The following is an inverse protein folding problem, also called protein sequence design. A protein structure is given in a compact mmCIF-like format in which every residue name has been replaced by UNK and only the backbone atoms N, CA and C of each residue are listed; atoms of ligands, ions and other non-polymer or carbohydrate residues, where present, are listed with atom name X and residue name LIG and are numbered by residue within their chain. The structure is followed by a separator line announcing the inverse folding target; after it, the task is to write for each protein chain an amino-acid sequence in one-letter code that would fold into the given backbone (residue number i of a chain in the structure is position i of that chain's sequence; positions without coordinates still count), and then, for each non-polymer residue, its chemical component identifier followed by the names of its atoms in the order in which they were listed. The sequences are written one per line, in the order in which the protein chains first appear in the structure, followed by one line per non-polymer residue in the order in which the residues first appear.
data_IF_229933567018
#
_entry.id   IF_229933567018
#
_cell.length_a   1.000
_cell.length_b   1.000
_cell.length_c   1.000
_cell.angle_alpha   90.00
_cell.angle_beta   90.00
_cell.angle_gamma   90.00
#
_symmetry.space_group_name_H-M   'P 1'
#
loop_
_entity.id
_entity.type
_entity.pdbx_description
1 polymer ?
#
# COMPACT_ATOMS: atom_id res chain seq x y z
N UNK A 1 -43.76 9.53 -2.10
CA UNK A 1 -42.73 10.57 -2.04
C UNK A 1 -42.84 11.96 -1.50
N UNK A 2 -42.02 12.07 0.02
CA UNK A 2 -42.64 12.68 0.41
C UNK A 2 -42.04 14.81 -0.19
N UNK A 3 -42.90 15.40 0.48
CA UNK A 3 -42.37 16.78 -0.23
C UNK A 3 -40.56 17.61 -0.41
N UNK A 4 -40.23 16.46 0.53
CA UNK A 4 -38.45 17.07 0.69
C UNK A 4 -38.02 15.81 -0.51
N UNK A 5 -38.57 14.79 -0.92
CA UNK A 5 -37.85 13.72 -1.57
C UNK A 5 -38.22 14.56 -3.35
N UNK A 6 -39.14 14.80 -3.54
CA UNK A 6 -39.38 15.69 -4.65
C UNK A 6 -38.72 17.03 -5.39
N UNK A 7 -38.34 17.76 -3.75
CA UNK A 7 -37.45 18.96 -4.25
C UNK A 7 -36.27 18.30 -4.07
N UNK A 8 -35.30 17.61 -3.78
CA UNK A 8 -34.24 16.76 -3.80
C UNK A 8 -34.20 15.95 -5.53
N UNK A 9 -35.06 15.34 -6.30
CA UNK A 9 -35.02 15.14 -7.07
C UNK A 9 -35.06 16.34 -8.46
N UNK A 10 -35.54 17.44 -7.92
CA UNK A 10 -35.91 18.59 -9.22
C UNK A 10 -34.60 19.09 -9.02
N UNK A 11 -33.77 19.72 -7.75
CA UNK A 11 -32.54 19.99 -7.64
C UNK A 11 -31.55 18.98 -7.86
N UNK A 12 -31.13 17.85 -8.68
CA UNK A 12 -30.41 16.79 -8.70
C UNK A 12 -30.57 16.75 -10.45
N UNK A 13 -31.91 17.39 -10.99
CA UNK A 13 -32.00 16.98 -12.68
C UNK A 13 -31.57 18.14 -12.47
N UNK A 14 -32.34 19.35 -11.92
CA UNK A 14 -31.57 20.43 -12.83
C UNK A 14 -30.47 20.75 -12.30
N UNK A 15 -29.62 20.55 -11.59
CA UNK A 15 -27.68 20.10 -11.52
C UNK A 15 -27.12 19.50 -12.67
N UNK A 16 -27.90 18.69 -13.32
CA UNK A 16 -27.57 17.72 -14.28
C UNK A 16 -27.75 18.19 -15.48
N UNK A 17 -28.78 19.11 -15.81
CA UNK A 17 -28.84 19.84 -16.80
C UNK A 17 -27.93 20.86 -17.01
N UNK A 18 -27.53 21.75 -15.93
CA UNK A 18 -26.64 22.65 -16.35
C UNK A 18 -25.57 21.88 -16.47
N UNK A 19 -25.06 20.91 -15.51
CA UNK A 19 -23.71 20.63 -15.75
C UNK A 19 -23.52 19.98 -17.25
N UNK A 20 -24.41 19.33 -17.87
CA UNK A 20 -24.47 18.74 -19.36
C UNK A 20 -23.93 20.14 -20.55
N UNK A 21 -24.68 21.30 -20.01
CA UNK A 21 -24.61 22.52 -20.60
C UNK A 21 -23.08 23.02 -20.38
N UNK A 22 -22.54 23.35 -19.08
CA UNK A 22 -20.98 23.02 -19.04
C UNK A 22 -20.21 22.42 -19.94
N UNK A 23 -20.38 21.14 -19.50
CA UNK A 23 -19.19 20.32 -19.99
C UNK A 23 -19.03 20.45 -21.73
N UNK A 24 -20.65 20.47 -22.32
CA UNK A 24 -20.39 20.03 -23.60
C UNK A 24 -20.25 21.85 -24.24
N UNK A 25 -20.09 22.71 -23.45
CA UNK A 25 -19.04 24.11 -23.79
C UNK A 25 -18.23 24.38 -23.66
N UNK A 26 -17.63 23.39 -22.32
CA UNK A 26 -16.29 23.14 -22.56
C UNK A 26 -15.89 21.72 -23.25
N UNK A 27 -16.26 20.78 -23.72
CA UNK A 27 -15.92 19.83 -24.56
C UNK A 27 -14.57 20.31 -25.69
N UNK A 28 -15.04 21.36 -26.73
CA UNK A 28 -13.62 21.83 -27.80
C UNK A 28 -12.72 22.44 -26.99
N UNK A 29 -12.29 22.74 -25.59
CA UNK A 29 -11.20 23.48 -25.43
C UNK A 29 -11.17 21.97 -24.53
N UNK A 30 -11.45 21.30 -23.90
CA UNK A 30 -10.55 19.81 -22.72
C UNK A 30 -10.36 18.75 -23.92
N UNK A 31 -11.21 18.73 -24.92
CA UNK A 31 -11.06 17.14 -25.58
C UNK A 31 -9.28 17.95 -26.44
N UNK A 32 -8.93 19.08 -27.17
CA UNK A 32 -7.54 19.21 -27.54
C UNK A 32 -6.49 18.96 -26.68
N UNK A 33 -6.87 19.59 -25.13
CA UNK A 33 -5.94 19.11 -24.16
C UNK A 33 -6.10 18.01 -24.01
N UNK A 34 -7.15 16.92 -23.78
CA UNK A 34 -6.78 15.29 -23.96
C UNK A 34 -5.73 15.13 -24.46
N UNK A 35 -6.24 15.21 -25.77
CA UNK A 35 -5.41 14.93 -27.07
C UNK A 35 -3.70 14.89 -27.05
N UNK A 36 -3.57 16.31 -26.49
CA UNK A 36 -2.11 17.07 -26.67
C UNK A 36 -1.00 16.15 -25.68
N UNK A 37 -2.42 15.58 -24.27
CA UNK A 37 -1.91 15.06 -23.06
C UNK A 37 -1.21 13.61 -23.48
N UNK A 38 -2.62 12.89 -24.15
CA UNK A 38 -2.69 11.53 -24.74
C UNK A 38 -1.36 11.55 -25.76
N UNK A 39 -1.35 12.18 -26.80
CA UNK A 39 -0.25 12.06 -28.03
C UNK A 39 1.37 12.32 -27.02
N UNK A 40 1.44 12.97 -25.87
CA UNK A 40 2.10 13.32 -25.32
C UNK A 40 2.62 12.07 -24.58
N UNK A 41 1.45 11.23 -24.04
CA UNK A 41 2.16 10.36 -23.40
C UNK A 41 2.55 9.14 -23.68
N UNK A 42 1.87 8.86 -25.10
CA UNK A 42 2.50 7.89 -26.09
C UNK A 42 3.77 8.18 -26.37
N UNK A 43 4.32 9.46 -26.80
CA UNK A 43 5.46 9.88 -26.85
C UNK A 43 6.19 9.08 -26.19
N UNK A 44 6.31 9.54 -25.14
CA UNK A 44 6.85 9.37 -24.01
C UNK A 44 7.19 7.71 -23.39
N UNK A 45 6.10 6.77 -23.53
CA UNK A 45 5.89 5.60 -23.47
C UNK A 45 6.90 4.67 -24.86
N UNK A 46 6.51 5.54 -25.84
CA UNK A 46 7.47 4.96 -27.39
C UNK A 46 9.06 5.23 -26.68
N UNK A 47 9.52 6.03 -26.33
CA UNK A 47 10.63 6.91 -25.88
C UNK A 47 11.22 6.16 -24.67
N UNK A 48 10.51 5.09 -23.67
CA UNK A 48 10.85 4.45 -22.43
C UNK A 48 11.10 3.37 -23.09
N UNK A 49 10.21 2.68 -24.03
CA UNK A 49 10.37 1.12 -24.83
C UNK A 49 12.08 1.44 -25.56
N UNK A 50 11.93 2.32 -26.08
CA UNK A 50 13.28 2.33 -26.81
C UNK A 50 14.46 2.65 -25.98
N UNK A 51 14.54 3.75 -25.16
CA UNK A 51 15.91 3.60 -24.43
C UNK A 51 15.72 2.35 -23.40
N UNK A 52 15.17 2.02 -22.58
CA UNK A 52 15.24 0.87 -21.68
C UNK A 52 15.05 -0.41 -22.31
N UNK A 53 14.50 -0.82 -23.78
CA UNK A 53 13.81 -2.17 -24.26
C UNK A 53 13.21 -2.78 -23.19
N UNK A 54 12.89 -4.04 -23.18
CA UNK A 54 12.14 -4.88 -22.77
C UNK A 54 12.19 -5.33 -21.23
N UNK A 55 11.30 -5.50 -20.61
CA UNK A 55 11.19 -5.81 -19.47
C UNK A 55 10.79 -4.72 -18.43
N UNK A 56 10.74 -3.15 -18.88
CA UNK A 56 10.37 -2.08 -17.88
C UNK A 56 8.62 -2.42 -18.73
N UNK A 57 8.56 -1.65 -17.26
CA UNK A 57 6.73 -1.57 -17.19
C UNK A 57 6.32 0.34 -16.53
N UNK A 58 5.40 0.72 -17.20
CA UNK A 58 4.74 1.81 -16.45
C UNK A 58 4.01 2.08 -15.04
N UNK A 59 4.31 2.14 -14.69
CA UNK A 59 4.00 2.12 -13.06
C UNK A 59 2.52 2.95 -13.37
N UNK A 60 1.88 1.98 -12.09
CA UNK A 60 0.27 2.25 -12.21
C UNK A 60 0.06 3.77 -11.46
N UNK A 61 -0.65 4.20 -11.55
CA UNK A 61 -1.42 5.87 -10.86
C UNK A 61 -1.24 5.72 -9.41
N UNK A 62 -1.31 4.37 -8.95
CA UNK A 62 -1.64 4.39 -7.50
C UNK A 62 0.21 4.17 -6.86
N UNK A 63 0.72 3.08 -7.89
CA UNK A 63 2.31 3.43 -7.49
C UNK A 63 3.23 4.91 -7.67
N UNK A 64 2.83 5.25 -9.16
CA UNK A 64 3.25 6.79 -9.07
C UNK A 64 3.07 7.41 -7.85
N UNK A 65 1.71 7.78 -7.57
CA UNK A 65 1.21 8.29 -6.28
C UNK A 65 2.28 8.05 -5.20
N UNK A 66 2.50 6.90 -5.05
CA UNK A 66 3.29 6.35 -3.80
C UNK A 66 4.42 6.93 -3.94
N UNK A 67 5.54 6.92 -5.67
CA UNK A 67 6.61 7.81 -5.70
C UNK A 67 6.67 9.23 -5.50
N UNK A 68 5.83 9.78 -5.25
CA UNK A 68 5.62 11.08 -4.76
C UNK A 68 6.46 10.87 -2.69
N UNK A 69 6.98 9.97 -3.00
CA UNK A 69 7.76 10.33 -0.77
C UNK A 69 7.92 11.38 -0.91
N UNK A 70 8.71 11.55 0.25
CA UNK A 70 9.33 13.31 0.59
C UNK A 70 10.09 12.69 1.63
N UNK A 71 10.99 13.46 2.72
CA UNK A 71 11.47 13.24 3.43
C UNK A 71 10.73 13.19 5.20
N UNK A 72 9.61 13.84 5.03
CA UNK A 72 8.66 13.80 5.62
C UNK A 72 7.57 13.12 5.58
N UNK A 73 7.22 12.45 4.49
CA UNK A 73 5.86 11.57 4.47
C UNK A 73 6.73 10.33 3.71
N UNK A 74 7.30 9.82 3.91
CA UNK A 74 8.25 8.16 3.58
C UNK A 74 6.97 7.75 3.20
N UNK A 75 6.93 6.85 1.90
CA UNK A 75 5.50 5.50 1.39
C UNK A 75 6.08 4.08 2.16
N UNK A 76 6.83 4.17 3.64
CA UNK A 76 7.19 3.49 3.89
C UNK A 76 6.09 1.80 4.51
N UNK A 77 5.78 0.84 4.64
CA UNK A 77 5.13 -0.32 5.22
C UNK A 77 6.34 -1.22 5.95
N UNK A 78 6.00 -1.26 7.11
CA UNK A 78 6.79 -2.14 8.24
C UNK A 78 5.54 -2.97 8.98
N UNK A 79 6.37 -4.16 9.06
CA UNK A 79 6.16 -5.07 9.74
C UNK A 79 6.70 -6.22 10.35
N UNK A 80 6.42 -6.50 11.54
CA UNK A 80 7.66 -7.81 11.66
C UNK A 80 6.77 -9.01 12.31
N UNK A 81 7.62 -10.06 12.26
CA UNK A 81 7.06 -11.22 12.94
C UNK A 81 8.26 -11.70 13.16
N UNK A 82 8.04 -12.17 14.63
CA UNK A 82 8.45 -12.61 15.81
C UNK A 82 7.99 -14.25 15.92
N UNK A 83 9.16 -14.99 15.68
CA UNK A 83 9.54 -16.73 15.93
C UNK A 83 10.12 -17.13 17.05
N UNK A 84 9.34 -18.37 17.70
CA UNK A 84 10.14 -19.05 18.43
C UNK A 84 11.35 -19.89 17.99
N UNK A 85 12.72 -19.96 18.59
CA UNK A 85 13.11 -20.39 17.64
C UNK A 85 14.45 -18.79 17.46
N UNK A 86 15.78 -20.13 17.03
CA UNK A 86 17.26 -19.16 16.28
C UNK A 86 16.50 -19.80 15.06
N UNK A 87 17.06 -18.49 14.13
CA UNK A 87 16.36 -18.93 12.86
C UNK A 87 17.69 -17.78 11.89
N UNK A 88 18.54 -18.25 10.97
CA UNK A 88 19.76 -18.28 10.19
C UNK A 88 19.70 -16.74 9.30
N UNK A 89 19.72 -15.96 9.02
CA UNK A 89 19.73 -14.71 8.03
C UNK A 89 19.86 -15.87 6.33
N UNK A 90 20.53 -16.85 6.49
CA UNK A 90 20.64 -17.52 5.27
C UNK A 90 19.77 -18.67 4.97
N UNK A 91 19.24 -19.10 6.16
CA UNK A 91 17.71 -19.73 5.54
C UNK A 91 16.45 -18.56 5.29
N UNK A 92 16.36 -17.65 5.67
CA UNK A 92 15.33 -16.17 5.38
C UNK A 92 15.66 -15.98 4.24
N UNK A 93 16.93 -15.68 3.71
CA UNK A 93 17.22 -15.60 2.22
C UNK A 93 17.01 -16.47 1.26
N UNK A 94 17.56 -17.52 1.89
CA UNK A 94 16.95 -18.67 0.75
C UNK A 94 15.30 -18.87 0.38
N UNK A 95 14.90 -19.24 1.30
CA UNK A 95 13.08 -19.00 1.71
C UNK A 95 13.05 -17.99 0.58
N UNK A 96 13.37 -16.65 1.06
CA UNK A 96 12.43 -15.80 0.09
C UNK A 96 12.94 -15.48 -1.17
N UNK A 97 14.62 -16.35 -1.63
CA UNK A 97 14.51 -16.72 -2.57
C UNK A 97 13.48 -17.28 -4.15
N UNK A 98 13.23 -18.48 -3.26
CA UNK A 98 12.49 -19.76 -3.80
C UNK A 98 11.55 -19.62 -3.67
N UNK A 99 10.59 -19.09 -2.89
CA UNK A 99 9.19 -18.47 -3.19
C UNK A 99 9.09 -16.96 -3.25
N UNK A 100 9.43 -16.04 -3.11
CA UNK A 100 9.32 -15.02 -3.53
C UNK A 100 9.78 -14.31 -4.82
N UNK A 101 11.39 -14.02 -4.58
CA UNK A 101 11.72 -13.15 -5.37
C UNK A 101 12.41 -14.43 -6.79
N UNK A 102 12.65 -15.32 -6.84
CA UNK A 102 12.84 -16.57 -8.00
C UNK A 102 11.63 -17.66 -8.14
N UNK A 103 10.70 -17.59 -7.72
CA UNK A 103 9.06 -17.94 -7.91
C UNK A 103 8.59 -17.53 -9.24
N UNK A 104 8.36 -18.69 -9.71
CA UNK A 104 8.07 -18.53 -11.48
C UNK A 104 6.78 -19.18 -11.31
N UNK A 105 6.26 -18.87 -12.57
CA UNK A 105 4.93 -19.56 -13.26
C UNK A 105 5.13 -20.82 -13.95
N UNK A 106 3.69 -20.75 -14.19
CA UNK A 106 3.87 -22.43 -15.29
C UNK A 106 4.46 -22.08 -17.26
N UNK A 107 4.68 -20.84 -16.91
CA UNK A 107 5.37 -19.91 -18.48
C UNK A 107 6.49 -19.65 -18.28
N UNK A 108 7.31 -19.87 -17.03
CA UNK A 108 8.83 -19.63 -16.33
C UNK A 108 9.60 -18.42 -16.38
N UNK A 109 8.37 -17.27 -16.29
CA UNK A 109 7.99 -15.69 -16.12
C UNK A 109 8.39 -15.79 -14.28
N UNK A 110 9.03 -14.72 -13.92
CA UNK A 110 8.67 -14.33 -12.38
C UNK A 110 7.16 -14.16 -11.95
N UNK A 111 6.70 -14.49 -10.81
CA UNK A 111 5.55 -14.41 -10.53
C UNK A 111 5.41 -12.94 -9.95
N UNK A 112 6.43 -12.80 -9.66
CA UNK A 112 6.76 -11.04 -8.48
C UNK A 112 7.76 -10.61 -9.08
N UNK A 113 7.54 -9.80 -10.58
CA UNK A 113 9.08 -9.46 -10.55
C UNK A 113 9.27 -8.04 -9.98
N UNK A 114 8.21 -7.34 -9.48
CA UNK A 114 8.15 -6.04 -8.89
C UNK A 114 9.36 -6.33 -8.15
N UNK A 115 9.85 -7.48 -7.13
CA UNK A 115 10.51 -7.39 -6.08
C UNK A 115 12.36 -7.29 -6.53
N UNK A 116 12.29 -7.60 -7.87
CA UNK A 116 13.61 -7.62 -8.92
C UNK A 116 13.67 -5.87 -9.39
N UNK A 117 12.50 -5.48 -9.10
CA UNK A 117 12.95 -4.00 -9.83
C UNK A 117 13.02 -3.02 -9.23
N UNK A 118 13.39 -1.79 -9.60
CA UNK A 118 13.16 -0.73 -8.96
C UNK A 118 11.74 0.32 -9.38
N UNK A 119 11.46 1.20 -8.42
CA UNK A 119 10.56 2.10 -9.31
C UNK A 119 11.20 3.41 -9.24
N UNK A 120 11.43 3.82 -10.09
CA UNK A 120 11.80 5.76 -10.88
C UNK A 120 11.35 6.45 -11.49
N UNK A 121 11.19 7.50 -11.29
CA UNK A 121 10.69 8.45 -12.61
C UNK A 121 11.63 8.57 -13.40
N UNK A 122 11.43 8.25 -14.83
CA UNK A 122 12.16 8.80 -16.09
C UNK A 122 11.05 9.34 -17.05
N UNK A 123 11.96 10.60 -17.57
CA UNK A 123 10.98 11.04 -19.08
C UNK A 123 9.92 11.67 -18.43
N UNK A 124 9.44 11.97 -17.16
CA UNK A 124 8.20 12.61 -16.82
C UNK A 124 7.49 11.55 -16.23
N UNK A 125 8.12 10.01 -16.58
CA UNK A 125 6.83 9.02 -16.39
C UNK A 125 7.21 8.25 -14.44
N UNK A 126 6.50 7.38 -14.36
CA UNK A 126 7.09 6.67 -13.00
C UNK A 126 7.19 4.59 -14.08
N UNK A 127 8.41 4.66 -13.54
CA UNK A 127 8.78 3.55 -14.46
C UNK A 127 8.99 2.06 -13.76
N UNK A 128 8.55 0.86 -13.86
CA UNK A 128 9.86 -0.11 -12.85
C UNK A 128 10.64 -0.69 -13.80
N UNK A 129 11.85 -0.40 -13.73
CA UNK A 129 12.94 -0.86 -14.37
C UNK A 129 14.31 -2.07 -13.32
N UNK A 130 14.31 -3.49 -14.10
CA UNK A 130 14.98 -4.17 -13.53
C UNK A 130 16.23 -3.74 -12.72
N UNK A 131 16.39 -4.13 -11.25
CA UNK A 131 17.72 -4.15 -10.61
C UNK A 131 19.22 -4.25 -11.69
N UNK A 132 20.13 -3.59 -11.64
CA UNK A 132 21.27 -4.15 -11.88
C UNK A 132 22.17 -5.14 -10.83
N UNK A 133 22.08 -6.31 -11.53
CA UNK A 133 22.66 -7.29 -10.63
C UNK A 133 21.96 -7.62 -9.27
N UNK A 134 20.62 -7.98 -9.56
CA UNK A 134 19.81 -8.24 -8.48
C UNK A 134 20.78 -9.53 -7.71
N UNK A 135 20.94 -9.37 -6.69
CA UNK A 135 21.38 -10.46 -5.08
C UNK A 135 20.23 -9.84 -4.01
N UNK A 136 19.72 -11.44 -3.31
CA UNK A 136 18.82 -10.96 -2.37
C UNK A 136 19.71 -10.78 -0.71
N UNK A 137 20.88 -11.34 -0.67
CA UNK A 137 21.66 -11.13 -0.24
C UNK A 137 21.57 -9.73 0.26
N UNK A 138 21.84 -8.00 -0.77
CA UNK A 138 21.56 -6.86 -0.51
C UNK A 138 20.62 -6.39 0.25
N UNK A 139 19.30 -7.31 0.12
CA UNK A 139 17.86 -7.03 0.43
C UNK A 139 17.39 -7.57 2.08
N UNK A 140 18.76 -8.99 2.70
CA UNK A 140 18.23 -9.65 3.24
C UNK A 140 19.21 -9.56 4.25
N UNK A 141 19.52 -8.42 5.67
CA UNK A 141 20.43 -8.34 6.07
C UNK A 141 20.44 -9.18 7.96
N UNK A 142 21.38 -9.12 8.81
CA UNK A 142 20.89 -9.52 10.55
C UNK A 142 21.17 -7.69 10.52
N UNK A 143 20.38 -7.70 11.43
CA UNK A 143 20.26 -6.50 11.95
C UNK A 143 21.93 -6.17 12.98
N UNK A 144 22.20 -4.82 12.41
CA UNK A 144 23.33 -3.94 13.16
C UNK A 144 23.50 -3.17 14.09
N UNK A 145 24.16 -3.41 15.31
CA UNK A 145 24.56 -1.50 15.56
C UNK A 145 26.46 -1.33 15.81
N UNK A 146 26.79 -0.41 15.07
CA UNK A 146 28.56 -0.33 14.81
C UNK A 146 28.84 -1.50 14.79
N UNK A 147 28.61 -2.18 13.27
CA UNK A 147 29.08 -3.47 12.77
C UNK A 147 29.15 -4.89 13.70
N UNK A 148 28.81 -4.83 14.69
CA UNK A 148 27.78 -6.08 15.72
C UNK A 148 26.49 -6.12 15.88
N UNK A 149 26.18 -7.53 15.50
CA UNK A 149 24.86 -8.27 15.40
C UNK A 149 24.16 -7.46 17.07
N UNK A 150 22.96 -6.68 16.82
CA UNK A 150 22.16 -5.92 17.62
C UNK A 150 21.46 -7.48 18.61
N UNK A 151 21.48 -7.49 19.22
CA UNK A 151 19.98 -8.54 20.50
C UNK A 151 19.30 -7.32 21.11
N UNK A 152 17.91 -7.69 20.23
CA UNK A 152 17.46 -6.77 21.04
C UNK A 152 16.66 -6.97 22.11
N UNK A 153 16.33 -6.55 23.75
CA UNK A 153 15.72 -7.18 24.56
C UNK A 153 14.64 -7.41 24.94
N UNK A 154 13.90 -6.78 24.48
CA UNK A 154 12.23 -6.78 24.91
C UNK A 154 11.53 -6.19 23.31
N UNK A 155 10.27 -6.05 23.76
CA UNK A 155 9.20 -5.22 22.62
C UNK A 155 9.75 -4.06 22.81
N UNK A 156 10.04 -2.91 23.59
CA UNK A 156 9.97 -1.90 23.44
C UNK A 156 11.08 -1.39 22.49
N UNK A 157 12.28 -1.71 22.81
CA UNK A 157 13.43 -1.89 21.85
C UNK A 157 13.12 -2.56 20.43
N UNK A 158 12.33 -3.36 20.32
CA UNK A 158 11.92 -3.84 19.05
C UNK A 158 11.08 -2.79 18.56
N UNK A 159 10.22 -1.77 19.17
CA UNK A 159 9.17 -0.99 18.59
C UNK A 159 10.08 0.30 18.34
N UNK A 160 11.45 0.49 19.52
CA UNK A 160 11.77 1.39 19.06
C UNK A 160 12.83 1.84 17.28
N UNK A 161 13.49 0.49 17.71
CA UNK A 161 14.68 0.12 16.32
C UNK A 161 13.69 0.15 15.01
N UNK A 162 12.37 -0.54 15.13
CA UNK A 162 11.23 -0.28 13.93
C UNK A 162 10.86 1.25 13.79
N UNK A 163 10.63 2.01 14.45
CA UNK A 163 10.00 3.32 14.58
C UNK A 163 11.48 4.32 14.20
N UNK A 164 12.59 4.03 14.10
CA UNK A 164 13.69 4.30 14.05
C UNK A 164 13.72 4.19 12.23
N UNK A 165 14.18 3.18 11.90
CA UNK A 165 13.91 2.35 10.37
C UNK A 165 13.31 2.71 9.40
N UNK A 166 11.46 2.90 10.25
CA UNK A 166 10.63 3.73 9.35
C UNK A 166 10.86 5.34 8.88
N UNK A 167 11.70 5.86 9.10
CA UNK A 167 12.22 7.12 9.27
C UNK A 167 13.47 6.83 7.94
N UNK A 168 14.11 5.66 7.98
CA UNK A 168 15.72 5.75 6.99
C UNK A 168 14.69 5.85 5.27
N UNK A 169 15.69 6.46 4.52
CA UNK A 169 15.30 6.13 3.00
C UNK A 169 15.79 4.77 2.68
N UNK A 170 15.27 4.01 2.23
CA UNK A 170 15.47 3.10 1.02
C UNK A 170 16.84 3.24 0.53
N UNK A 171 17.95 2.79 -0.05
CA UNK A 171 19.18 2.98 -0.67
C UNK A 171 18.72 3.30 -1.92
N UNK A 172 19.01 3.64 -2.84
CA UNK A 172 19.23 4.09 -4.24
C UNK A 172 19.63 2.76 -5.25
N UNK A 173 18.84 2.76 -6.22
CA UNK A 173 19.21 1.57 -6.99
C UNK A 173 19.32 -0.10 -6.90
N UNK A 174 18.48 -0.16 -5.83
CA UNK A 174 17.79 -1.24 -5.22
C UNK A 174 16.19 -1.04 -5.25
N UNK A 175 15.99 -2.43 -5.08
CA UNK A 175 14.21 -2.64 -4.87
C UNK A 175 14.28 -2.02 -3.62
N UNK A 176 12.96 -1.39 -3.12
CA UNK A 176 12.75 -0.32 -2.46
C UNK A 176 11.86 -1.55 -1.37
N UNK A 177 12.74 -2.68 -0.60
CA UNK A 177 12.32 -3.84 0.08
C UNK A 177 13.24 -4.03 0.83
N UNK A 178 13.68 -4.50 2.25
CA UNK A 178 14.49 -4.74 3.06
C UNK A 178 14.04 -6.09 4.02
N UNK A 179 14.63 -6.91 4.68
CA UNK A 179 14.27 -7.79 5.52
C UNK A 179 15.64 -7.88 6.47
N UNK A 180 15.12 -7.58 7.96
CA UNK A 180 16.27 -7.50 8.77
C UNK A 180 15.55 -8.82 9.86
N UNK A 181 16.62 -9.31 10.21
CA UNK A 181 17.04 -10.26 11.34
C UNK A 181 17.39 -9.50 12.36
N UNK A 182 17.23 -10.37 13.57
CA UNK A 182 17.28 -10.09 14.55
C UNK A 182 17.18 -10.86 15.98
N UNK A 183 18.26 -11.71 16.84
CA UNK A 183 17.63 -12.24 18.12
C UNK A 183 17.23 -11.53 18.97
N UNK A 184 16.03 -11.81 19.46
CA UNK A 184 15.21 -11.39 20.56
C UNK A 184 15.16 -11.92 21.64
N UNK A 185 15.20 -10.92 22.96
CA UNK A 185 15.43 -11.95 24.09
C UNK A 185 13.78 -12.16 24.45
N UNK A 186 12.96 -11.48 25.20
CA UNK A 186 11.98 -11.28 25.64
C UNK A 186 11.09 -10.99 24.39
N UNK A 187 9.68 -11.92 24.57
CA UNK A 187 8.41 -11.39 23.93
C UNK A 187 7.55 -11.92 24.18
N UNK A 188 6.56 -11.03 25.09
CA UNK A 188 5.27 -11.42 25.53
C UNK A 188 5.27 -11.89 26.99
N UNK A 189 4.50 -12.68 27.67
CA UNK A 189 4.65 -13.36 28.97
C UNK A 189 5.70 -14.64 29.38
N UNK A 190 6.43 -14.60 28.09
CA UNK A 190 7.85 -15.61 28.23
C UNK A 190 8.23 -15.41 29.63
N UNK A 191 8.32 -15.55 30.55
CA UNK A 191 9.12 -14.55 31.60
C UNK A 191 10.25 -15.41 32.71
N UNK A 192 9.83 -16.94 32.63
CA UNK A 192 10.77 -18.34 32.99
C UNK A 192 11.74 -18.18 32.02
N UNK A 193 13.20 -17.62 31.72
CA UNK A 193 14.53 -18.58 31.57
C UNK A 193 15.64 -17.71 31.50
N UNK A 194 16.61 -18.08 32.41
CA UNK A 194 17.90 -17.27 32.42
C UNK A 194 18.77 -17.99 31.89
N UNK A 195 19.06 -17.20 30.28
CA UNK A 195 20.58 -17.43 29.99
C UNK A 195 20.91 -16.95 28.38
N UNK A 196 19.71 -17.60 27.42
CA UNK A 196 19.85 -17.31 25.80
C UNK A 196 18.44 -16.72 25.56
N UNK A 197 18.73 -15.95 24.06
CA UNK A 197 17.70 -15.10 23.27
C UNK A 197 16.92 -16.71 22.71
N UNK A 198 15.70 -16.39 23.07
CA UNK A 198 14.56 -17.33 22.66
C UNK A 198 14.32 -17.63 21.30
N UNK A 199 14.15 -15.65 20.72
CA UNK A 199 13.34 -15.38 19.83
C UNK A 199 13.86 -15.13 18.99
N UNK A 200 13.33 -15.03 17.22
CA UNK A 200 13.95 -14.06 15.89
C UNK A 200 12.72 -13.13 16.07
N UNK A 201 13.44 -11.93 15.71
CA UNK A 201 12.78 -10.74 15.44
C UNK A 201 12.71 -11.29 13.61
N UNK A 202 11.72 -11.05 12.62
CA UNK A 202 12.24 -10.48 11.39
C UNK A 202 11.17 -9.38 10.94
N UNK A 203 12.12 -8.62 10.82
CA UNK A 203 11.70 -7.22 10.39
C UNK A 203 11.42 -6.55 9.03
N UNK A 204 10.39 -6.56 8.69
CA UNK A 204 10.53 -6.36 7.03
C UNK A 204 9.69 -4.97 6.52
N UNK A 205 10.84 -4.37 6.01
CA UNK A 205 10.23 -2.91 5.36
C UNK A 205 9.68 -2.84 3.91
N UNK A 206 9.00 -2.21 3.41
CA UNK A 206 8.61 -2.48 1.92
C UNK A 206 7.97 -0.85 1.71
N UNK A 207 8.59 -0.63 0.51
CA UNK A 207 8.02 0.94 -0.32
C UNK A 207 6.58 0.18 -0.88
N UNK A 208 5.67 1.33 -0.68
CA UNK A 208 4.01 1.23 -0.70
C UNK A 208 3.87 0.88 -2.54
N UNK A 209 4.96 1.19 -2.83
CA UNK A 209 4.46 1.23 -4.46
C UNK A 209 4.77 -0.64 -4.63
N UNK A 210 5.07 -1.02 -4.20
CA UNK A 210 5.11 -2.99 -4.31
C UNK A 210 3.53 -3.23 -4.04
N UNK A 211 2.89 -2.89 -2.90
CA UNK A 211 1.65 -3.47 -2.57
C UNK A 211 1.10 -2.61 -1.34
N UNK A 212 -0.31 -3.11 -1.23
CA UNK A 212 -0.88 -2.38 0.25
C UNK A 212 -0.66 -3.67 1.10
N UNK A 213 -1.16 -3.00 2.59
CA UNK A 213 -1.52 -4.30 3.55
C UNK A 213 -1.87 -5.34 3.11
N UNK A 214 -3.06 -5.75 2.18
CA UNK A 214 -3.82 -6.33 1.83
C UNK A 214 -2.94 -7.79 1.63
N UNK A 215 -2.35 -7.49 0.44
CA UNK A 215 -1.64 -7.44 -0.74
C UNK A 215 -0.07 -8.65 -0.14
N UNK A 216 0.27 -7.32 0.48
CA UNK A 216 1.80 -8.16 1.82
C UNK A 216 1.14 -8.90 2.46
N UNK A 217 0.44 -8.82 3.26
CA UNK A 217 -0.38 -9.99 4.19
C UNK A 217 -0.44 -11.83 3.08
N UNK A 218 -1.52 -11.13 2.33
CA UNK A 218 -1.57 -12.20 1.24
C UNK A 218 -0.35 -12.90 1.02
N UNK A 219 0.63 -12.38 -0.02
CA UNK A 219 1.86 -13.02 0.10
C UNK A 219 2.90 -12.98 1.34
N UNK A 220 2.65 -12.95 1.93
CA UNK A 220 2.91 -13.75 3.70
C UNK A 220 2.35 -15.24 4.16
N UNK A 221 1.36 -15.12 3.98
CA UNK A 221 0.36 -16.27 4.21
C UNK A 221 0.46 -17.65 2.89
N UNK A 222 0.64 -17.00 2.16
CA UNK A 222 0.87 -18.00 0.59
C UNK A 222 1.86 -18.40 0.78
N UNK A 223 3.22 -17.61 0.86
CA UNK A 223 4.51 -18.06 0.65
C UNK A 223 4.65 -18.47 2.37
N UNK A 224 4.77 -18.82 3.74
CA UNK A 224 4.39 -19.54 5.03
C UNK A 224 3.47 -20.77 5.11
N UNK A 225 2.98 -21.04 3.93
CA UNK A 225 1.71 -22.09 4.03
C UNK A 225 2.88 -23.14 2.96
N UNK A 226 2.85 -24.21 3.17
CA UNK A 226 3.99 -25.44 2.84
C UNK A 226 2.60 -26.55 2.49
N UNK A 227 1.40 -26.27 2.57
CA UNK A 227 0.80 -27.21 1.52
C UNK A 227 0.07 -26.20 0.45
N UNK A 228 -0.09 -27.08 -0.53
CA UNK A 228 -0.56 -26.25 -1.62
C UNK A 228 -2.20 -26.51 -1.45
N UNK A 229 -2.87 -25.16 -0.78
CA UNK A 229 -4.21 -25.60 -1.08
C UNK A 229 -4.99 -25.07 -2.05
N UNK A 230 -5.70 -25.99 -2.52
CA UNK A 230 -6.31 -25.48 -4.12
C UNK A 230 -7.46 -25.07 -3.74
N UNK A 231 -7.31 -23.80 -3.40
CA UNK A 231 -8.54 -22.78 -3.49
C UNK A 231 -7.95 -21.24 -2.67
N UNK A 232 -8.00 -20.04 -4.37
CA UNK A 232 -7.86 -18.93 -3.77
C UNK A 232 -8.65 -18.50 -2.90
N UNK A 233 -8.81 -18.79 -1.61
CA UNK A 233 -9.61 -17.93 -0.45
C UNK A 233 -9.61 -16.23 -1.13
N UNK A 234 -10.17 -16.41 -2.23
CA UNK A 234 -11.06 -15.27 -2.79
C UNK A 234 -11.49 -14.63 -1.41
N UNK A 235 -11.16 -14.10 -0.41
CA UNK A 235 -11.53 -13.14 0.59
C UNK A 235 -12.41 -12.26 -0.58
N UNK A 236 -13.57 -12.37 0.15
CA UNK A 236 -14.85 -11.94 -0.40
C UNK A 236 -14.50 -10.03 -0.30
N UNK A 237 -14.05 -9.69 -1.87
CA UNK A 237 -14.27 -8.85 -2.59
C UNK A 237 -15.54 -8.73 -2.62
N UNK A 238 -16.69 -7.14 -1.94
CA UNK A 238 -17.97 -7.65 -2.44
C UNK A 238 -18.02 -7.13 -3.86
N UNK A 239 -18.42 -8.53 -4.56
CA UNK A 239 -18.55 -8.36 -5.89
C UNK A 239 -19.38 -7.10 -6.29
N UNK A 240 -18.84 -6.27 -7.44
CA UNK A 240 -19.83 -5.25 -7.36
C UNK A 240 -21.10 -5.69 -8.22
N UNK A 241 -22.45 -5.13 -7.17
CA UNK A 241 -23.52 -6.01 -8.08
C UNK A 241 -23.66 -5.63 -9.56
N UNK A 242 -23.94 -6.94 -10.07
CA UNK A 242 -23.85 -7.06 -11.90
C UNK A 242 -24.54 -6.01 -12.14
N UNK A 243 -24.78 -5.15 -12.36
CA UNK A 243 -25.33 -3.87 -12.87
C UNK A 243 -24.91 -3.84 -14.34
N UNK A 244 -26.09 -4.28 -15.19
CA UNK A 244 -25.86 -4.51 -16.73
C UNK A 244 -25.22 -3.29 -17.31
N UNK A 245 -24.54 -3.29 -18.78
CA UNK A 245 -23.89 -2.35 -19.27
C UNK A 245 -24.24 -1.23 -19.40
N UNK A 246 -25.83 -1.02 -19.49
CA UNK A 246 -26.78 0.20 -19.51
C UNK A 246 -26.88 1.14 -18.42
N UNK A 247 -27.07 0.15 -17.27
CA UNK A 247 -26.65 0.82 -15.98
C UNK A 247 -25.57 1.09 -15.76
N UNK A 248 -24.47 0.84 -16.15
CA UNK A 248 -23.17 1.22 -15.74
C UNK A 248 -22.93 2.80 -16.33
N UNK A 249 -23.31 2.37 -18.23
CA UNK A 249 -23.59 3.89 -19.13
C UNK A 249 -24.21 5.19 -18.48
N UNK A 250 -25.42 4.55 -18.24
CA UNK A 250 -26.38 5.42 -17.37
C UNK A 250 -26.26 6.01 -16.43
N UNK A 251 -25.34 5.44 -15.39
CA UNK A 251 -24.44 6.15 -14.22
C UNK A 251 -23.12 6.72 -14.65
N UNK A 252 -22.28 6.20 -15.52
CA UNK A 252 -21.58 6.82 -16.08
C UNK A 252 -21.60 8.21 -16.46
N UNK A 253 -22.34 8.59 -17.69
CA UNK A 253 -23.20 9.76 -18.28
C UNK A 253 -23.88 10.87 -16.96
N UNK A 254 -24.56 10.28 -16.27
CA UNK A 254 -24.63 11.11 -14.93
C UNK A 254 -23.94 11.86 -14.23
N UNK A 255 -22.84 10.39 -14.06
CA UNK A 255 -21.86 11.16 -13.08
C UNK A 255 -20.92 12.48 -14.23
N UNK A 256 -21.18 12.11 -15.00
CA UNK A 256 -20.19 13.17 -16.46
C UNK A 256 -21.16 14.72 -16.02
N UNK A 257 -21.92 14.28 -16.01
CA UNK A 257 -22.92 16.06 -15.86
C UNK A 257 -22.61 16.56 -14.66
N UNK A 258 -22.51 15.57 -13.48
CA UNK A 258 -22.35 16.22 -11.88
C UNK A 258 -20.30 16.68 -11.70
N UNK A 259 -19.79 16.33 -12.56
CA UNK A 259 -18.47 16.45 -12.92
C UNK A 259 -17.98 18.22 -12.77
N UNK A 260 -18.71 18.88 -13.17
CA UNK A 260 -18.42 20.77 -12.92
C UNK A 260 -18.82 20.95 -11.25
N UNK A 261 -19.48 20.76 -10.41
CA UNK A 261 -20.26 20.99 -9.56
C UNK A 261 -19.14 20.10 -8.26
N UNK A 262 -18.51 19.00 -8.56
CA UNK A 262 -17.57 18.12 -7.94
C UNK A 262 -16.33 18.90 -7.77
N UNK A 263 -15.58 19.39 -9.54
CA UNK A 263 -14.72 20.17 -9.73
C UNK A 263 -14.72 21.44 -9.12
N UNK A 264 -16.08 22.25 -9.01
CA UNK A 264 -15.80 23.62 -8.05
C UNK A 264 -16.01 23.16 -6.98
N UNK A 265 -16.80 22.02 -6.18
CA UNK A 265 -16.61 22.10 -4.49
C UNK A 265 -14.64 21.59 -4.46
N UNK A 266 -14.37 21.02 -5.36
CA UNK A 266 -12.72 20.68 -4.70
C UNK A 266 -12.01 21.85 -4.98
N UNK A 267 -12.48 22.93 -5.65
CA UNK A 267 -11.28 23.72 -6.23
C UNK A 267 -11.72 24.75 -5.30
N UNK A 268 -12.93 25.22 -4.70
CA UNK A 268 -13.44 26.25 -3.52
C UNK A 268 -13.53 25.54 -2.45
N UNK A 269 -14.02 24.40 -1.91
CA UNK A 269 -13.72 24.05 -0.83
C UNK A 269 -12.66 23.26 -0.60
N UNK A 270 -11.45 23.53 0.05
CA UNK A 270 -10.12 22.80 0.15
C UNK A 270 -10.96 21.74 1.10
N UNK A 271 -9.99 20.96 1.47
CA UNK A 271 -10.59 19.74 2.69
C UNK A 271 -10.65 20.67 3.87
N UNK A 272 -12.29 21.02 4.20
CA UNK A 272 -12.07 20.86 6.15
C UNK A 272 -12.73 20.16 6.48
N UNK A 273 -12.58 18.99 6.44
CA UNK A 273 -12.62 18.28 7.73
C UNK A 273 -11.57 18.73 9.00
N UNK A 274 -12.32 18.33 10.18
CA UNK A 274 -11.30 18.62 11.41
C UNK A 274 -10.35 17.35 11.68
N UNK A 275 -10.75 16.70 10.48
CA UNK A 275 -9.22 15.33 10.61
C UNK A 275 -8.23 15.84 9.73
N UNK A 276 -7.91 17.05 8.92
CA UNK A 276 -7.45 17.69 8.33
C UNK A 276 -6.51 18.05 9.44
N UNK A 277 -5.50 17.41 10.90
CA UNK A 277 -4.61 18.00 11.82
C UNK A 277 -3.47 18.61 11.20
N UNK A 278 -2.79 19.28 12.27
CA UNK A 278 -1.67 20.19 12.45
C UNK A 278 -0.90 19.66 10.39
N UNK A 279 0.08 20.66 10.92
CA UNK A 279 1.22 20.05 10.12
C UNK A 279 2.05 19.22 10.36
N UNK A 280 2.35 17.91 9.62
CA UNK A 280 3.01 16.85 10.15
C UNK A 280 4.51 16.98 10.42
N UNK A 281 4.97 16.55 11.31
CA UNK A 281 6.23 16.76 12.05
C UNK A 281 7.74 16.13 11.11
N UNK A 282 6.50 15.27 10.29
CA UNK A 282 7.61 14.46 9.18
C UNK A 282 8.70 13.38 9.85
N UNK A 283 8.48 12.86 11.09
CA UNK A 283 8.66 11.90 11.76
C UNK A 283 7.55 10.73 11.99
N UNK A 284 7.67 9.42 11.66
CA UNK A 284 6.79 8.55 11.91
C UNK A 284 7.07 8.30 13.14
N UNK A 285 5.92 7.85 13.91
CA UNK A 285 6.14 7.00 15.26
C UNK A 285 4.98 5.63 14.95
N UNK A 286 5.97 4.60 15.38
CA UNK A 286 4.90 3.08 15.56
C UNK A 286 3.96 3.41 16.99
N UNK A 287 3.33 2.61 17.16
CA UNK A 287 2.80 1.94 18.42
C UNK A 287 2.23 0.64 18.31
N UNK A 288 2.05 0.22 19.38
CA UNK A 288 1.22 -1.29 19.29
C UNK A 288 0.28 -1.50 19.94
N UNK A 289 -0.65 -2.30 19.94
CA UNK A 289 -1.92 -2.17 21.19
C UNK A 289 -1.64 -3.67 21.70
N UNK A 290 -2.07 -3.89 22.63
CA UNK A 290 -1.95 -5.63 23.15
C UNK A 290 -2.60 -6.00 22.30
N UNK A 291 -3.16 -7.43 22.22
CA UNK A 291 -3.69 -8.27 21.00
C UNK A 291 -5.55 -8.05 21.39
N UNK A 292 -6.34 -7.35 20.09
CA UNK A 292 -7.62 -7.25 20.53
C UNK A 292 -8.04 -8.61 19.72
N UNK A 293 -9.29 -9.27 20.36
CA UNK A 293 -10.01 -10.37 20.14
C UNK A 293 -10.70 -9.63 18.77
N UNK A 294 -10.64 -10.47 17.59
CA UNK A 294 -11.18 -10.28 16.28
C UNK A 294 -12.97 -10.59 16.86
N UNK A 295 -12.98 -11.45 17.65
CA UNK A 295 -14.63 -11.30 18.22
C UNK A 295 -15.38 -10.85 18.18
N UNK A 296 -14.42 -10.00 19.71
CA UNK A 296 -14.99 -8.79 20.44
C UNK A 296 -14.97 -7.89 18.81
N UNK A 297 -14.23 -7.51 18.04
CA UNK A 297 -14.60 -6.48 17.02
C UNK A 297 -15.81 -6.87 16.56
N UNK A 298 -16.01 -7.85 15.89
CA UNK A 298 -16.93 -8.41 14.95
C UNK A 298 -18.12 -8.15 15.41
N UNK A 299 -18.56 -8.61 16.88
CA UNK A 299 -19.40 -8.25 17.62
C UNK A 299 -19.83 -6.79 18.00
N UNK A 300 -18.95 -5.70 17.97
CA UNK A 300 -18.69 -4.88 18.01
C UNK A 300 -19.18 -3.97 16.82
N UNK A 301 -18.47 -4.61 15.86
CA UNK A 301 -19.40 -3.81 14.47
C UNK A 301 -20.99 -4.36 14.43
N UNK A 302 -21.28 -5.48 14.75
CA UNK A 302 -22.34 -6.01 14.24
C UNK A 302 -23.47 -5.12 15.55
N UNK A 303 -23.28 -4.71 16.40
CA UNK A 303 -23.91 -3.70 17.46
C UNK A 303 -23.93 -2.64 17.02
N UNK A 304 -23.16 -1.75 16.73
CA UNK A 304 -22.79 -0.21 16.23
C UNK A 304 -23.28 -0.03 14.56
N UNK A 305 -23.63 -1.33 13.42
CA UNK A 305 -24.07 -1.13 12.43
C UNK A 305 -23.10 -0.67 11.73
N UNK A 306 -22.12 -0.88 11.90
CA UNK A 306 -20.05 -0.08 11.50
C UNK A 306 -19.26 -1.57 10.70
N UNK A 307 -18.86 -1.32 9.71
CA UNK A 307 -17.24 -1.65 9.59
C UNK A 307 -16.61 -2.47 10.51
N UNK A 308 -15.64 -3.04 10.47
CA UNK A 308 -14.57 -3.20 11.63
C UNK A 308 -13.37 -2.06 11.31
N UNK A 309 -13.49 -1.66 10.31
CA UNK A 309 -12.38 -0.40 10.06
C UNK A 309 -12.71 0.78 10.71
N UNK A 310 -14.17 0.73 10.77
CA UNK A 310 -14.38 2.48 11.50
C UNK A 310 -14.36 2.12 12.97
N UNK A 311 -14.66 0.92 13.42
CA UNK A 311 -14.32 0.92 14.79
C UNK A 311 -12.80 0.95 15.15
N UNK A 312 -11.94 0.87 14.43
CA UNK A 312 -10.28 0.54 14.91
C UNK A 312 -9.91 2.34 14.79
N UNK A 313 -10.47 2.71 12.96
CA UNK A 313 -10.53 3.88 13.01
C UNK A 313 -11.09 4.93 14.30
N UNK A 314 -11.93 4.80 14.54
CA UNK A 314 -12.45 5.47 16.20
C UNK A 314 -11.93 5.27 16.88
N UNK A 315 -11.31 4.03 17.12
CA UNK A 315 -10.41 3.54 18.27
C UNK A 315 -9.32 4.68 18.59
N UNK A 316 -8.38 4.71 17.30
CA UNK A 316 -7.55 5.20 17.29
C UNK A 316 -7.55 6.79 16.90
N UNK A 317 -8.50 6.93 16.62
CA UNK A 317 -8.61 8.66 16.17
C UNK A 317 -8.88 9.01 17.93
N UNK A 318 -9.23 8.78 19.07
CA UNK A 318 -9.63 9.04 20.61
C UNK A 318 -8.71 8.43 21.16
N UNK A 319 -7.97 7.71 20.66
CA UNK A 319 -6.37 6.89 21.74
C UNK A 319 -5.39 8.17 21.17
N UNK A 320 -5.16 8.74 20.07
CA UNK A 320 -4.56 10.27 20.23
C UNK A 320 -5.20 11.32 20.35
N UNK A 321 -6.06 11.44 20.70
CA UNK A 321 -6.95 12.84 20.97
C UNK A 321 -6.68 13.20 22.79
#
# INVERSE_FOLDING_TARGET
MGLNGLCWWVAAVSQSVVGLAVVVLLLPLVVPVLMVLWTWRCLVLLMVQAIYGGGVYVASGMEALFTLDSCSARAVISGVAVLRGKISVAAVRKFLAERITDARDDRGRFRHPNFRQVVEKRCGVVVWIPENNFHVDKHVSELQLDCRPRLLQDEDDLLSEMSARTNLPFPRGLARWEVLVAPLKRFGTDKENIGEWQHTAVIVRLHHAHGDGRSIMALIVSALEDAYIPEHVSFPVSSPCSSGNIYRAARFLWSVTHLPWVVVRVLTRGDASSLHGCRLAGSKLLAWSPPISLAALKKGRALAGVSVNDLLLTGLAEALY
#
